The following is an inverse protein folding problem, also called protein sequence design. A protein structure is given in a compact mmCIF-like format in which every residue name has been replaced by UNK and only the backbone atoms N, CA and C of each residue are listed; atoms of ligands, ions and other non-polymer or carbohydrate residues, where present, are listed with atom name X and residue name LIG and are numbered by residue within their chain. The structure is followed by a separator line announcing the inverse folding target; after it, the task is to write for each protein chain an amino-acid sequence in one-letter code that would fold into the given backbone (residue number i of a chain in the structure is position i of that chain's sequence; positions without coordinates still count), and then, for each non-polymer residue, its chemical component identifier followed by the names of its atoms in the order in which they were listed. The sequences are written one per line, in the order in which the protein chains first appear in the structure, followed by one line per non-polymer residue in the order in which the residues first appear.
data_IF_096596399534
#
_entry.id   IF_096596399534
#
_cell.length_a   1.000
_cell.length_b   1.000
_cell.length_c   1.000
_cell.angle_alpha   90.00
_cell.angle_beta   90.00
_cell.angle_gamma   90.00
#
_symmetry.space_group_name_H-M   'P 1'
#
loop_
_entity.id
_entity.type
_entity.pdbx_description
1 polymer ?
#
# COMPACT_ATOMS: atom_id res chain seq x y z
N UNK A 1 -7.79 -41.19 -0.70
CA UNK A 1 -8.64 -39.69 -0.78
C UNK A 1 -7.09 -38.66 0.14
N UNK A 2 -6.41 -38.32 -0.87
CA UNK A 2 -5.29 -37.27 -0.85
C UNK A 2 -6.04 -36.29 0.56
N UNK A 3 -5.87 -36.68 2.09
CA UNK A 3 -5.81 -35.58 2.66
C UNK A 3 -4.61 -34.43 2.63
N UNK A 4 -4.73 -33.49 1.72
CA UNK A 4 -4.18 -32.12 1.13
C UNK A 4 -3.18 -31.94 2.43
N UNK A 5 -2.37 -31.94 3.17
CA UNK A 5 -1.35 -31.23 4.05
C UNK A 5 -1.23 -29.90 3.11
N UNK A 6 -2.24 -28.72 4.65
CA UNK A 6 -2.17 -27.86 4.16
C UNK A 6 -0.55 -27.33 4.66
N UNK A 7 0.16 -27.21 4.15
CA UNK A 7 1.37 -27.16 4.43
C UNK A 7 0.95 -25.00 4.73
N UNK A 8 1.41 -25.24 6.77
CA UNK A 8 0.95 -24.02 7.44
C UNK A 8 2.32 -22.96 6.94
N UNK A 9 2.12 -22.20 5.73
CA UNK A 9 3.04 -21.65 5.40
C UNK A 9 3.38 -20.03 6.18
N UNK A 10 4.55 -19.66 6.58
CA UNK A 10 4.73 -18.45 7.56
C UNK A 10 3.97 -17.55 6.97
N UNK A 11 3.66 -17.01 5.99
CA UNK A 11 3.29 -15.35 5.16
C UNK A 11 1.86 -16.17 3.94
N UNK A 12 0.95 -15.42 4.13
CA UNK A 12 -0.18 -16.23 3.30
C UNK A 12 -0.66 -14.59 2.82
N UNK A 13 -1.47 -14.50 1.61
CA UNK A 13 -1.81 -13.37 1.03
C UNK A 13 -3.18 -13.45 1.18
N UNK A 14 -4.08 -12.24 2.00
CA UNK A 14 -5.51 -12.51 1.82
C UNK A 14 -6.02 -11.77 0.95
N UNK A 15 -7.23 -11.52 0.47
CA UNK A 15 -7.99 -10.43 -0.12
C UNK A 15 -9.26 -10.16 1.58
N UNK A 16 -8.51 -8.68 1.54
CA UNK A 16 -9.41 -8.13 2.46
C UNK A 16 -9.87 -6.69 2.00
N UNK A 17 -11.07 -6.71 2.23
CA UNK A 17 -11.97 -5.40 2.02
C UNK A 17 -11.35 -3.99 3.13
N UNK A 18 -11.18 -3.10 2.38
CA UNK A 18 -10.71 -1.48 3.22
C UNK A 18 -11.09 -0.49 2.17
N UNK A 19 -12.17 0.28 2.59
CA UNK A 19 -12.82 1.18 2.21
C UNK A 19 -13.89 1.09 0.83
N UNK A 20 -14.61 -0.01 0.86
CA UNK A 20 -15.31 -0.75 0.19
C UNK A 20 -14.29 -1.03 -1.18
N UNK A 21 -12.92 -1.33 -1.09
CA UNK A 21 -11.98 -1.25 -2.15
C UNK A 21 -11.37 -3.57 -1.84
N UNK A 22 -11.06 -4.02 -2.62
CA UNK A 22 -10.54 -5.64 -1.98
C UNK A 22 -8.70 -5.08 -2.44
N UNK A 23 -8.23 -5.61 -1.66
CA UNK A 23 -6.70 -5.29 -1.40
C UNK A 23 -5.91 -6.42 -1.03
N UNK A 24 -4.92 -7.12 -1.85
CA UNK A 24 -4.02 -8.32 -1.29
C UNK A 24 -2.96 -7.16 -0.58
N UNK A 25 -3.31 -8.57 0.82
CA UNK A 25 -2.82 -8.16 2.21
C UNK A 25 -1.68 -9.36 2.27
N UNK A 26 -0.78 -9.27 3.13
CA UNK A 26 -0.22 -9.99 3.75
C UNK A 26 0.26 -9.99 4.99
N UNK A 27 0.22 -10.80 6.02
CA UNK A 27 0.65 -11.13 6.90
C UNK A 27 1.85 -10.24 7.52
N UNK A 28 1.85 -9.35 9.10
CA UNK A 28 3.24 -8.80 9.28
C UNK A 28 4.08 -10.08 9.67
N UNK A 29 3.60 -10.64 10.91
CA UNK A 29 3.99 -12.04 11.37
C UNK A 29 3.98 -12.95 11.14
N UNK A 30 4.83 -13.98 11.08
CA UNK A 30 4.74 -15.14 10.63
C UNK A 30 3.91 -15.85 11.40
N UNK A 31 2.89 -16.74 10.96
CA UNK A 31 2.07 -17.42 11.35
C UNK A 31 0.90 -16.79 12.29
N UNK A 32 1.18 -16.07 11.86
CA UNK A 32 -0.16 -14.69 12.67
C UNK A 32 -0.74 -14.36 11.54
N UNK A 33 -2.42 -14.31 11.67
CA UNK A 33 -3.28 -13.50 10.39
C UNK A 33 -4.26 -12.51 11.38
N UNK A 34 -3.45 -11.88 12.14
CA UNK A 34 -4.00 -10.61 13.13
C UNK A 34 -3.89 -9.01 12.29
N UNK A 35 -2.34 -9.07 11.68
CA UNK A 35 -1.51 -8.10 11.67
C UNK A 35 -1.53 -7.81 9.97
N UNK A 36 -2.01 -6.96 9.10
CA UNK A 36 -1.62 -6.97 8.07
C UNK A 36 -1.20 -6.04 7.25
N UNK A 37 0.04 -6.23 6.05
CA UNK A 37 0.52 -4.80 5.37
C UNK A 37 -0.04 -5.34 3.79
N UNK A 38 -0.15 -4.27 3.29
CA UNK A 38 -0.42 -3.57 1.90
C UNK A 38 0.88 -3.06 1.82
N UNK A 39 0.77 -3.70 0.19
CA UNK A 39 2.21 -2.65 -0.88
C UNK A 39 1.79 -1.06 -0.99
N UNK A 40 2.68 -0.40 -0.91
CA UNK A 40 2.37 1.21 -1.19
C UNK A 40 2.02 1.53 -2.62
N UNK A 41 2.15 0.12 -3.34
CA UNK A 41 1.80 0.28 -4.83
C UNK A 41 0.06 0.09 -4.79
N UNK A 42 -0.21 -0.73 -3.97
CA UNK A 42 -1.52 -0.97 -3.69
C UNK A 42 -2.26 0.08 -3.70
N UNK A 43 -2.00 1.03 -2.40
CA UNK A 43 -2.09 2.35 -1.54
C UNK A 43 -2.40 3.36 -2.56
N UNK A 44 -1.24 3.54 -3.78
CA UNK A 44 -1.77 3.87 -4.32
C UNK A 44 -2.25 4.09 -5.95
N UNK A 45 -2.27 2.76 -6.36
CA UNK A 45 -3.12 2.30 -7.29
C UNK A 45 -5.00 2.15 -7.68
N UNK A 46 -4.73 1.66 -5.61
CA UNK A 46 -6.50 1.64 -5.56
C UNK A 46 -7.07 2.85 -5.33
N UNK A 47 -6.53 4.01 -4.21
CA UNK A 47 -6.89 4.76 -3.52
C UNK A 47 -6.64 6.13 -4.33
N UNK A 48 -4.88 5.97 -4.76
CA UNK A 48 -5.29 7.49 -5.15
C UNK A 48 -4.40 7.18 -6.40
N UNK A 49 -4.75 6.84 -7.61
CA UNK A 49 -4.09 6.21 -8.80
C UNK A 49 -3.21 7.25 -9.22
N UNK A 50 -3.70 8.92 -9.22
CA UNK A 50 -3.76 9.98 -9.75
C UNK A 50 -2.16 10.65 -8.98
N UNK A 51 -1.52 10.38 -8.09
CA UNK A 51 -0.89 10.49 -7.58
C UNK A 51 1.04 9.66 -7.97
N UNK A 52 2.05 10.38 -7.83
CA UNK A 52 3.03 9.22 -8.10
C UNK A 52 3.70 8.71 -6.45
N UNK A 53 4.33 7.92 -6.82
CA UNK A 53 4.92 7.17 -5.39
C UNK A 53 5.75 7.96 -4.46
N UNK A 54 6.57 9.13 -5.18
CA UNK A 54 7.12 9.65 -3.78
C UNK A 54 6.26 10.53 -3.54
N UNK A 55 4.72 11.85 -3.89
CA UNK A 55 4.00 12.21 -3.29
C UNK A 55 3.37 11.17 -2.63
N UNK A 56 3.20 9.74 -2.34
CA UNK A 56 2.16 8.85 -1.71
C UNK A 56 3.22 8.97 -0.40
N UNK A 57 4.87 8.41 -0.78
CA UNK A 57 5.81 8.07 0.46
C UNK A 57 6.20 9.37 1.19
N UNK A 58 5.73 10.67 0.58
CA UNK A 58 6.05 12.18 1.52
C UNK A 58 4.56 12.13 2.35
N UNK A 59 3.95 12.37 2.12
CA UNK A 59 2.30 12.29 2.68
C UNK A 59 2.36 11.03 3.75
N UNK A 60 2.41 9.87 3.64
CA UNK A 60 2.87 9.12 4.89
C UNK A 60 4.07 9.09 5.83
N UNK A 61 4.86 10.09 5.10
CA UNK A 61 6.03 10.21 6.10
C UNK A 61 5.25 11.69 7.05
N UNK A 62 4.30 12.31 6.49
CA UNK A 62 4.38 13.42 7.11
C UNK A 62 3.10 13.11 8.46
N UNK A 63 2.77 11.81 8.09
CA UNK A 63 1.51 11.44 9.07
C UNK A 63 1.99 10.65 10.12
N UNK A 64 3.47 10.17 10.08
CA UNK A 64 4.35 9.61 11.07
C UNK A 64 3.72 8.07 10.86
N UNK A 65 3.52 7.66 9.41
CA UNK A 65 3.07 6.22 9.39
C UNK A 65 4.54 5.66 8.46
N UNK A 66 4.68 4.67 9.50
CA UNK A 66 5.76 4.08 9.16
C UNK A 66 5.64 2.78 7.95
N UNK A 67 6.77 2.63 7.12
CA UNK A 67 6.80 2.14 5.97
C UNK A 67 8.03 0.72 6.71
N UNK A 68 7.24 -0.64 6.24
CA UNK A 68 7.60 -1.88 6.22
C UNK A 68 8.71 -2.46 5.06
N UNK A 69 10.04 -3.12 5.35
CA UNK A 69 10.35 -3.56 4.60
C UNK A 69 10.29 -4.84 4.66
N UNK A 70 9.38 -5.79 3.91
CA UNK A 70 9.13 -7.36 4.10
C UNK A 70 10.48 -8.37 3.94
N UNK A 71 10.37 -9.55 4.22
CA UNK A 71 11.24 -10.62 3.87
C UNK A 71 11.10 -11.53 2.99
N UNK A 72 11.93 -11.90 2.64
CA UNK A 72 12.15 -12.76 1.06
C UNK A 72 11.09 -13.31 0.67
N UNK A 73 10.53 -14.53 1.72
CA UNK A 73 9.38 -15.07 2.05
C UNK A 73 8.24 -14.28 1.68
N UNK A 74 7.42 -13.33 2.44
CA UNK A 74 6.41 -11.95 2.46
C UNK A 74 6.47 -11.56 1.15
N UNK A 75 7.70 -11.64 0.38
CA UNK A 75 7.68 -11.11 -1.22
C UNK A 75 7.14 -12.46 -2.07
N UNK A 76 7.65 -13.46 -1.62
CA UNK A 76 7.45 -14.97 -2.44
C UNK A 76 5.73 -15.05 -2.15
N UNK A 77 5.68 -14.81 -1.38
CA UNK A 77 3.82 -14.62 -0.95
C UNK A 77 3.19 -14.06 -1.84
N UNK A 78 3.59 -12.69 -2.05
CA UNK A 78 3.11 -11.90 -2.70
C UNK A 78 2.93 -12.11 -4.40
N UNK A 79 4.41 -12.77 -4.76
CA UNK A 79 4.53 -13.41 -6.10
C UNK A 79 3.69 -14.49 -6.35
N UNK A 80 3.37 -15.64 -5.41
CA UNK A 80 2.98 -16.48 -5.81
C UNK A 80 1.16 -16.62 -5.30
N UNK A 81 0.87 -15.24 -4.93
CA UNK A 81 -0.72 -14.34 -5.40
C UNK A 81 -0.57 -13.78 -6.54
N UNK A 82 -0.10 -13.71 -7.49
CA UNK A 82 0.32 -12.96 -8.55
C UNK A 82 0.77 -11.88 -8.78
N UNK A 83 1.45 -10.84 -7.97
CA UNK A 83 1.42 -9.63 -7.45
C UNK A 83 3.27 -9.52 -8.01
N UNK A 84 3.06 -8.33 -9.14
CA UNK A 84 4.68 -8.35 -9.90
C UNK A 84 4.95 -7.30 -8.95
N UNK A 85 6.79 -6.93 -9.26
CA UNK A 85 7.78 -5.87 -9.05
C UNK A 85 7.23 -5.50 -7.50
N UNK A 86 7.01 -6.81 -6.37
CA UNK A 86 6.64 -6.58 -4.93
C UNK A 86 8.54 -6.80 -4.43
N UNK A 87 9.76 -6.94 -5.07
CA UNK A 87 10.85 -7.28 -4.16
C UNK A 87 11.57 -5.57 -3.82
N UNK A 88 11.88 -5.82 -2.48
CA UNK A 88 12.28 -4.83 -1.96
C UNK A 88 10.81 -3.65 -1.45
N UNK A 89 9.52 -3.88 -2.48
CA UNK A 89 8.93 -2.92 -1.97
C UNK A 89 8.38 -2.68 -0.83
N UNK A 90 8.29 -1.58 -0.25
CA UNK A 90 7.91 -0.92 1.03
C UNK A 90 6.11 -1.72 1.00
N UNK A 91 5.93 -2.11 2.20
CA UNK A 91 4.65 -2.57 2.69
C UNK A 91 4.24 -1.05 3.59
N UNK A 92 2.58 -0.94 3.99
CA UNK A 92 2.21 -0.33 5.10
C UNK A 92 1.05 -1.30 5.89
N UNK A 93 1.21 -0.82 7.52
CA UNK A 93 -0.16 -1.65 8.13
C UNK A 93 -1.64 -1.23 7.16
N UNK A 94 -2.09 -2.31 7.28
CA UNK A 94 -3.80 -1.49 6.90
C UNK A 94 -4.55 -0.87 7.87
N UNK A 95 -4.25 -1.29 9.21
CA UNK A 95 -5.02 -0.25 10.15
C UNK A 95 -4.30 1.03 10.39
N UNK A 96 -3.14 1.08 9.61
CA UNK A 96 -3.23 2.58 9.41
C UNK A 96 -3.09 3.69 8.38
N UNK A 97 -3.74 2.64 7.18
CA UNK A 97 -4.22 3.48 6.46
C UNK A 97 -5.73 3.36 6.03
N UNK A 98 -6.46 2.26 6.94
CA UNK A 98 -7.66 2.44 7.82
C UNK A 98 -7.88 3.85 9.00
N UNK A 99 -6.89 3.97 9.65
CA UNK A 99 -6.75 5.11 10.97
C UNK A 99 -6.78 6.41 10.32
N UNK A 100 -5.69 6.51 9.00
CA UNK A 100 -5.58 7.99 8.55
C UNK A 100 -6.29 8.08 7.40
N UNK A 101 -7.19 7.06 6.53
CA UNK A 101 -7.62 7.43 5.81
C UNK A 101 -8.52 8.78 4.98
N UNK A 102 -9.10 9.45 5.52
CA UNK A 102 -9.58 10.84 5.74
C UNK A 102 -8.21 11.73 5.44
N UNK A 103 -6.96 11.67 6.74
CA UNK A 103 -5.75 12.66 6.42
C UNK A 103 -5.35 12.22 5.23
N UNK A 104 -5.27 11.04 4.68
CA UNK A 104 -4.14 10.70 3.16
C UNK A 104 -5.14 11.72 2.16
N UNK A 105 -6.49 11.56 2.33
CA UNK A 105 -7.53 11.78 1.41
C UNK A 105 -7.36 13.59 1.47
N UNK A 106 -7.23 14.05 2.79
CA UNK A 106 -7.00 15.35 2.64
C UNK A 106 -5.23 15.82 2.06
N UNK A 107 -4.46 15.76 2.26
CA UNK A 107 -3.18 15.82 2.24
C UNK A 107 -3.28 15.87 0.44
N UNK A 108 -3.31 14.48 0.13
CA UNK A 108 -3.06 13.92 -1.01
C UNK A 108 -4.21 15.35 -2.26
N UNK A 109 -5.39 15.46 -1.85
CA UNK A 109 -6.39 16.75 -2.66
C UNK A 109 -5.46 17.64 -2.31
N UNK A 110 -4.64 18.30 -1.26
CA UNK A 110 -3.79 19.57 -1.30
C UNK A 110 -2.49 19.37 -1.95
N UNK A 111 -1.93 18.69 -2.01
CA UNK A 111 -1.11 18.26 -3.38
C UNK A 111 -1.02 18.47 -4.45
N UNK A 112 -1.93 18.18 -4.72
CA UNK A 112 -2.62 18.58 -6.41
C UNK A 112 -3.22 19.70 -6.67
N UNK A 113 -3.95 20.51 -5.69
CA UNK A 113 -4.09 21.78 -5.89
C UNK A 113 -2.73 22.61 -5.86
N UNK A 114 -1.95 21.95 -5.54
CA UNK A 114 -0.57 22.82 -5.47
C UNK A 114 0.12 22.82 -6.63
N UNK A 115 0.26 21.57 -6.99
CA UNK A 115 0.79 21.29 -8.52
C UNK A 115 0.07 22.01 -10.03
N UNK A 116 -1.26 22.03 -9.88
CA UNK A 116 -2.09 22.87 -10.90
C UNK A 116 -1.34 24.14 -10.94
N UNK A 117 -1.48 24.52 -9.62
CA UNK A 117 -1.36 26.21 -9.35
C UNK A 117 -0.56 27.00 -9.68
N UNK A 118 0.90 25.73 -9.65
CA UNK A 118 2.40 25.97 -9.82
C UNK A 118 2.47 25.60 -11.88
N UNK A 119 1.96 25.00 -12.37
CA UNK A 119 1.66 24.34 -13.88
C UNK A 119 1.02 26.10 -14.71
N UNK A 120 0.02 26.45 -14.08
CA UNK A 120 -0.65 27.81 -14.14
C UNK A 120 -0.24 29.02 -14.54
N UNK A 121 0.95 28.85 -13.39
CA UNK A 121 2.00 30.31 -13.85
C UNK A 121 2.95 30.11 -14.92
N UNK A 122 3.52 28.74 -14.45
CA UNK A 122 4.63 29.17 -15.94
C UNK A 122 4.04 29.06 -17.59
N UNK A 123 2.44 29.08 -17.79
CA UNK A 123 2.17 29.46 -18.82
C UNK A 123 1.59 30.67 -19.60
N UNK A 124 1.92 31.46 -18.94
CA UNK A 124 1.56 32.88 -19.21
C UNK A 124 2.68 33.93 -19.07
N UNK A 125 3.64 33.50 -19.48
CA UNK A 125 5.06 33.94 -19.85
C UNK A 125 4.97 34.13 -21.29
N UNK A 126 4.47 34.06 -23.00
CA UNK A 126 5.05 34.37 -23.76
C UNK A 126 3.98 35.36 -24.76
#
# INVERSE_FOLDING_TARGET
MNMGVTQYKPYEVVKKPVENKIIYCVNKTPYRNTEYLMTIFDLKDVFFPYISLEVCRRVLNALDINLFIGNSLQYQALQEAGRTNVDKMPMIQVTDVMTYMPQLQYMIRSSNLNQESQANKRARIS
#
